data_IF_787140281147
#
_entry.id   IF_787140281147
#
_cell.length_a   1.000
_cell.length_b   1.000
_cell.length_c   1.000
_cell.angle_alpha   90.00
_cell.angle_beta   90.00
_cell.angle_gamma   90.00
#
_symmetry.space_group_name_H-M   'P 1'
#
loop_
_entity.id
_entity.type
_entity.pdbx_description
1 polymer ?
#
# COMPACT_ATOMS: atom_id res chain seq x y z
N UNK A 1 -29.10 -45.96 18.35
CA UNK A 1 -28.92 -44.69 17.60
C UNK A 1 -28.04 -44.07 18.88
N UNK A 2 -27.37 -43.20 18.60
CA UNK A 2 -26.62 -42.24 19.77
C UNK A 2 -27.73 -40.94 19.55
N UNK A 3 -28.54 -40.93 20.99
CA UNK A 3 -29.16 -39.28 20.70
C UNK A 3 -28.18 -38.33 21.25
N UNK A 4 -28.33 -37.10 20.79
CA UNK A 4 -28.09 -35.84 20.83
C UNK A 4 -28.56 -35.12 21.39
N UNK A 5 -28.25 -33.99 22.13
CA UNK A 5 -28.50 -32.79 22.46
C UNK A 5 -28.19 -31.64 22.22
N UNK A 6 -28.39 -30.53 22.21
CA UNK A 6 -27.75 -28.78 21.76
C UNK A 6 -28.40 -27.68 22.65
N UNK A 7 -27.06 -26.81 23.24
CA UNK A 7 -27.54 -25.84 24.19
C UNK A 7 -27.84 -24.87 22.86
N UNK A 8 -28.44 -23.94 22.89
CA UNK A 8 -29.01 -22.69 22.33
C UNK A 8 -28.20 -21.65 22.45
N UNK A 9 -28.28 -20.67 22.20
CA UNK A 9 -27.61 -19.14 22.52
C UNK A 9 -28.46 -18.51 23.97
N UNK A 10 -29.56 -18.86 24.45
CA UNK A 10 -30.41 -18.90 25.49
C UNK A 10 -29.59 -20.02 26.54
N UNK A 11 -28.97 -21.12 26.20
CA UNK A 11 -28.47 -22.01 27.52
C UNK A 11 -29.36 -23.14 27.45
N UNK A 12 -30.87 -22.92 26.54
CA UNK A 12 -31.70 -24.07 26.92
C UNK A 12 -31.72 -25.41 26.05
N UNK A 13 -31.26 -26.19 26.77
CA UNK A 13 -31.20 -27.79 26.35
C UNK A 13 -32.22 -28.46 25.32
N UNK A 14 -32.09 -28.96 24.16
CA UNK A 14 -32.90 -29.14 23.16
C UNK A 14 -32.54 -30.31 23.16
N UNK A 15 -33.20 -31.35 22.55
CA UNK A 15 -33.44 -32.90 22.31
C UNK A 15 -34.38 -34.08 23.29
N UNK A 16 -34.46 -35.31 22.89
CA UNK A 16 -32.93 -35.77 21.97
C UNK A 16 -33.15 -35.65 20.68
N UNK A 17 -32.31 -35.66 19.52
CA UNK A 17 -32.22 -35.55 18.15
C UNK A 17 -31.29 -37.18 17.86
N UNK A 18 -31.81 -37.54 16.44
CA UNK A 18 -30.71 -37.72 15.79
C UNK A 18 -29.65 -37.22 14.94
N UNK A 19 -28.38 -38.17 14.68
CA UNK A 19 -27.16 -36.90 13.95
C UNK A 19 -27.83 -36.56 13.14
N UNK A 20 -28.65 -37.17 12.39
CA UNK A 20 -29.09 -36.73 11.10
C UNK A 20 -30.25 -35.26 11.03
N UNK A 21 -30.76 -35.12 12.00
CA UNK A 21 -31.33 -33.78 12.08
C UNK A 21 -30.04 -32.71 12.85
N UNK A 22 -29.32 -33.35 13.76
CA UNK A 22 -28.65 -31.79 13.81
C UNK A 22 -27.77 -31.32 12.64
N UNK A 23 -27.51 -32.22 11.85
CA UNK A 23 -26.70 -32.05 10.31
C UNK A 23 -28.00 -31.51 9.62
N UNK A 24 -28.47 -31.53 9.38
CA UNK A 24 -29.72 -30.64 8.83
C UNK A 24 -30.18 -29.19 9.35
N UNK A 25 -30.08 -29.22 10.84
CA UNK A 25 -30.48 -27.82 11.61
C UNK A 25 -28.95 -27.13 11.08
N UNK A 26 -27.78 -27.99 11.80
CA UNK A 26 -26.51 -27.40 11.15
C UNK A 26 -26.56 -26.37 9.52
N UNK A 27 -26.83 -27.14 8.48
CA UNK A 27 -27.20 -26.84 6.88
C UNK A 27 -28.11 -25.57 6.82
N UNK A 28 -29.00 -25.79 7.52
CA UNK A 28 -29.99 -24.47 7.63
C UNK A 28 -29.39 -22.89 8.51
N UNK A 29 -28.08 -23.63 9.19
CA UNK A 29 -27.86 -22.25 10.12
C UNK A 29 -28.40 -22.02 11.38
N UNK A 30 -29.09 -22.90 11.70
CA UNK A 30 -29.96 -23.03 12.93
C UNK A 30 -28.94 -23.20 14.61
N UNK A 31 -27.91 -24.11 14.08
CA UNK A 31 -26.71 -24.21 15.07
C UNK A 31 -25.50 -24.21 14.19
N UNK A 32 -24.53 -23.63 14.93
CA UNK A 32 -23.45 -23.48 14.53
C UNK A 32 -22.25 -24.10 15.27
N UNK A 33 -20.93 -23.44 14.58
CA UNK A 33 -19.96 -24.85 14.94
C UNK A 33 -19.44 -24.73 16.93
N UNK A 34 -19.47 -23.18 17.36
CA UNK A 34 -19.36 -23.11 18.83
C UNK A 34 -20.96 -23.42 19.37
N UNK A 35 -21.88 -24.45 18.99
CA UNK A 35 -22.83 -24.41 19.89
C UNK A 35 -22.64 -25.48 20.37
N UNK A 36 -23.15 -25.93 21.98
CA UNK A 36 -22.60 -26.82 22.72
C UNK A 36 -23.41 -27.72 22.08
N UNK A 37 -22.70 -28.96 22.12
CA UNK A 37 -23.49 -30.38 21.59
C UNK A 37 -23.35 -31.14 23.14
N UNK A 38 -24.08 -32.05 23.02
CA UNK A 38 -23.84 -33.60 24.35
C UNK A 38 -24.40 -34.78 23.74
N UNK A 39 -23.76 -35.85 24.03
CA UNK A 39 -24.61 -37.45 23.79
C UNK A 39 -24.10 -38.10 24.58
N UNK A 40 -24.92 -39.20 25.29
CA UNK A 40 -24.48 -40.16 25.96
C UNK A 40 -23.21 -40.90 26.14
N UNK A 41 -22.44 -40.83 26.92
CA UNK A 41 -21.20 -41.46 27.14
C UNK A 41 -20.14 -39.74 27.29
N UNK A 42 -20.77 -39.17 27.00
CA UNK A 42 -19.86 -37.52 27.63
C UNK A 42 -20.34 -37.08 28.93
N UNK A 43 -19.10 -36.65 29.49
CA UNK A 43 -18.88 -36.11 30.85
C UNK A 43 -19.59 -34.67 30.78
N UNK A 44 -19.17 -34.07 29.83
CA UNK A 44 -19.38 -32.60 29.76
C UNK A 44 -20.03 -32.10 28.56
N UNK A 45 -20.45 -30.77 28.13
CA UNK A 45 -21.01 -30.43 26.82
C UNK A 45 -19.80 -30.17 26.29
N UNK A 46 -19.83 -30.36 25.06
CA UNK A 46 -18.65 -30.30 23.70
C UNK A 46 -18.93 -29.44 22.93
N UNK A 47 -17.97 -28.82 21.89
CA UNK A 47 -18.62 -27.80 20.50
C UNK A 47 -18.52 -28.65 19.84
N UNK A 48 -19.79 -28.09 19.03
CA UNK A 48 -19.90 -28.89 17.87
C UNK A 48 -19.01 -29.32 16.80
N UNK A 49 -18.03 -28.19 16.88
CA UNK A 49 -16.44 -28.08 16.02
C UNK A 49 -15.99 -29.18 16.28
N UNK A 50 -15.72 -29.97 17.58
CA UNK A 50 -15.11 -31.62 18.22
C UNK A 50 -15.48 -32.72 17.31
N UNK A 51 -17.03 -32.71 16.44
CA UNK A 51 -18.03 -33.57 16.06
C UNK A 51 -17.79 -33.49 14.73
N UNK A 52 -17.25 -32.41 13.79
CA UNK A 52 -17.41 -32.10 12.18
C UNK A 52 -17.73 -33.57 11.96
N UNK A 53 -16.32 -33.86 11.80
CA UNK A 53 -15.89 -35.39 11.00
C UNK A 53 -17.08 -36.44 11.54
N UNK A 54 -17.63 -36.58 13.14
CA UNK A 54 -18.18 -37.73 13.09
C UNK A 54 -19.55 -37.99 13.09
N UNK A 55 -20.34 -36.72 12.71
CA UNK A 55 -21.67 -35.94 12.32
C UNK A 55 -21.85 -35.94 11.18
N UNK A 56 -20.86 -36.23 10.17
CA UNK A 56 -20.55 -36.02 8.50
C UNK A 56 -21.29 -34.26 7.94
N UNK A 57 -20.37 -33.06 8.58
CA UNK A 57 -21.00 -31.92 8.60
C UNK A 57 -20.15 -31.60 7.57
N UNK A 58 -18.78 -31.88 7.15
CA UNK A 58 -17.98 -31.27 6.10
C UNK A 58 -18.28 -31.71 4.56
N UNK A 59 -19.39 -32.60 4.76
CA UNK A 59 -20.11 -33.37 3.00
C UNK A 59 -20.68 -32.30 2.42
N UNK A 60 -19.76 -31.83 1.48
CA UNK A 60 -20.39 -30.87 0.13
C UNK A 60 -22.08 -31.67 -0.57
N UNK A 61 -23.02 -30.83 -0.87
CA UNK A 61 -24.06 -31.45 -1.72
C UNK A 61 -23.40 -32.52 -2.80
N UNK A 62 -24.08 -33.29 -3.03
CA UNK A 62 -23.61 -33.95 -4.52
C UNK A 62 -23.84 -33.30 -5.52
N UNK A 63 -22.81 -33.22 -6.54
CA UNK A 63 -23.04 -32.28 -7.86
C UNK A 63 -24.11 -32.52 -8.77
N UNK A 64 -24.68 -31.67 -8.54
CA UNK A 64 -26.14 -31.85 -9.99
C UNK A 64 -25.96 -32.49 -11.18
N UNK A 65 -26.63 -33.68 -11.52
CA UNK A 65 -25.65 -33.96 -12.93
C UNK A 65 -25.57 -33.60 -14.40
N UNK A 66 -24.10 -33.24 -14.91
CA UNK A 66 -24.19 -32.49 -16.36
C UNK A 66 -24.74 -33.11 -16.97
N UNK A 67 -25.23 -31.67 -17.56
CA UNK A 67 -26.26 -32.01 -18.73
C UNK A 67 -25.51 -31.88 -20.29
N UNK A 68 -25.11 -32.94 -20.93
CA UNK A 68 -24.10 -33.07 -22.05
C UNK A 68 -24.30 -31.43 -22.83
N UNK A 69 -23.69 -31.29 -23.57
CA UNK A 69 -23.44 -30.40 -24.70
C UNK A 69 -23.95 -30.66 -25.94
N UNK A 70 -25.53 -30.43 -25.95
CA UNK A 70 -25.40 -30.59 -27.86
C UNK A 70 -24.70 -29.69 -28.76
N UNK A 71 -24.33 -30.61 -29.67
CA UNK A 71 -23.18 -29.79 -30.96
C UNK A 71 -24.77 -29.02 -31.68
N UNK A 72 -25.08 -27.68 -32.16
CA UNK A 72 -25.48 -27.21 -32.49
C UNK A 72 -24.60 -26.65 -33.72
N UNK A 73 -24.33 -27.23 -34.81
CA UNK A 73 -23.64 -26.75 -36.17
C UNK A 73 -25.00 -24.82 -36.34
N UNK A 74 -24.15 -23.96 -36.09
CA UNK A 74 -25.09 -22.68 -36.86
C UNK A 74 -23.81 -21.75 -36.49
N UNK A 75 -23.27 -21.18 -37.98
CA UNK A 75 -23.01 -20.55 -38.37
C UNK A 75 -23.26 -18.71 -37.42
N UNK A 76 -22.45 -18.30 -36.46
CA UNK A 76 -23.11 -17.54 -35.83
C UNK A 76 -23.30 -16.17 -36.61
N UNK A 77 -24.52 -15.60 -36.82
CA UNK A 77 -24.35 -13.75 -37.49
C UNK A 77 -23.79 -13.07 -36.62
N UNK A 78 -23.49 -12.24 -37.44
CA UNK A 78 -22.76 -10.87 -36.19
C UNK A 78 -23.71 -10.11 -35.26
N UNK A 79 -23.66 -9.74 -34.30
CA UNK A 79 -24.61 -9.54 -33.63
C UNK A 79 -25.34 -8.04 -33.72
N UNK A 80 -26.57 -7.85 -34.11
CA UNK A 80 -27.37 -6.86 -34.41
C UNK A 80 -27.08 -5.39 -33.40
N UNK A 81 -27.28 -4.36 -34.28
CA UNK A 81 -27.22 -3.63 -33.03
C UNK A 81 -28.51 -3.37 -32.82
N UNK A 82 -28.18 -3.24 -30.99
CA UNK A 82 -29.51 -3.05 -29.95
C UNK A 82 -30.19 -1.94 -30.27
N UNK A 83 -31.50 -1.94 -30.87
CA UNK A 83 -32.44 -0.87 -30.88
C UNK A 83 -32.23 -0.17 -29.78
N UNK A 84 -31.43 1.27 -29.42
CA UNK A 84 -32.16 2.10 -28.32
C UNK A 84 -33.55 2.35 -27.92
N UNK A 85 -34.28 1.91 -26.68
CA UNK A 85 -35.10 2.03 -26.22
C UNK A 85 -35.69 3.69 -26.00
N UNK A 86 -36.14 4.71 -26.55
CA UNK A 86 -36.69 5.55 -25.65
C UNK A 86 -36.73 5.45 -24.60
N UNK A 87 -36.27 6.36 -23.30
CA UNK A 87 -36.32 6.88 -21.77
C UNK A 87 -37.71 6.39 -21.66
N UNK A 88 -39.04 6.61 -22.37
CA UNK A 88 -40.22 7.04 -22.13
C UNK A 88 -41.06 5.31 -22.30
N UNK A 89 -40.32 4.45 -22.72
CA UNK A 89 -40.69 2.84 -22.71
C UNK A 89 -39.72 2.05 -21.55
N UNK A 90 -39.02 2.75 -21.08
CA UNK A 90 -38.29 1.83 -19.93
C UNK A 90 -39.00 1.87 -18.70
N UNK A 91 -39.53 0.90 -18.53
CA UNK A 91 -40.44 0.51 -16.85
C UNK A 91 -39.19 1.59 -15.98
N UNK A 92 -40.31 1.71 -14.77
CA UNK A 92 -38.97 1.88 -13.59
C UNK A 92 -38.54 0.42 -12.96
N UNK A 93 -37.21 0.28 -12.90
CA UNK A 93 -36.96 -0.45 -12.06
C UNK A 93 -37.27 -0.98 -11.36
N UNK A 94 -38.07 -2.37 -10.39
CA UNK A 94 -38.83 -2.69 -9.58
C UNK A 94 -37.58 -2.25 -8.74
N UNK A 95 -37.75 -1.56 -7.06
CA UNK A 95 -37.45 -1.91 -6.03
C UNK A 95 -36.55 -2.60 -5.76
N UNK A 96 -35.23 -2.93 -5.45
CA UNK A 96 -34.53 -4.32 -5.07
C UNK A 96 -34.58 -4.98 -4.00
N UNK A 97 -36.07 -5.95 -3.55
CA UNK A 97 -36.54 -6.94 -3.18
C UNK A 97 -35.16 -7.44 -2.59
N UNK A 98 -34.18 -7.26 -1.12
CA UNK A 98 -33.02 -8.15 -0.94
C UNK A 98 -33.41 -9.33 -0.63
N UNK A 99 -32.78 -10.23 -1.55
CA UNK A 99 -33.16 -11.74 -1.71
C UNK A 99 -32.30 -12.10 -0.26
N UNK A 100 -33.37 -12.70 1.00
CA UNK A 100 -32.96 -13.63 1.23
C UNK A 100 -31.57 -14.72 1.56
N UNK A 101 -31.69 -14.99 -0.01
CA UNK A 101 -30.29 -15.84 -0.53
C UNK A 101 -29.41 -14.88 -0.81
N UNK A 102 -29.34 -14.13 -0.61
CA UNK A 102 -28.37 -13.04 -1.52
C UNK A 102 -27.34 -13.10 -0.72
N UNK A 103 -26.08 -13.75 -0.84
CA UNK A 103 -24.84 -13.96 -0.40
C UNK A 103 -24.52 -12.41 0.23
N UNK A 104 -24.15 -12.47 1.59
CA UNK A 104 -23.25 -11.29 1.95
C UNK A 104 -22.41 -10.97 1.52
N UNK A 105 -22.59 -9.58 0.58
CA UNK A 105 -21.61 -8.87 -0.37
C UNK A 105 -20.95 -7.77 0.79
N UNK A 106 -19.61 -8.54 1.42
CA UNK A 106 -18.75 -7.93 2.13
C UNK A 106 -18.01 -6.76 0.84
N UNK A 107 -19.05 -5.87 0.89
CA UNK A 107 -18.27 -4.39 0.27
C UNK A 107 -16.45 -4.33 1.14
N UNK A 108 -15.58 -5.49 0.04
CA UNK A 108 -14.11 -5.00 0.03
C UNK A 108 -13.78 -3.51 -0.03
N UNK A 109 -14.36 -2.49 0.37
CA UNK A 109 -13.81 -1.11 0.36
C UNK A 109 -12.21 -1.85 1.08
N UNK A 110 -11.39 -1.76 -0.01
CA UNK A 110 -9.75 -1.97 -0.02
C UNK A 110 -8.64 -0.87 0.93
N UNK A 111 -10.14 0.32 1.05
CA UNK A 111 -9.92 1.34 1.79
C UNK A 111 -9.53 1.24 3.40
N UNK A 112 -8.14 1.07 3.48
CA UNK A 112 -8.14 1.56 5.10
C UNK A 112 -8.67 1.99 5.72
N UNK A 113 -9.76 1.68 6.52
CA UNK A 113 -11.10 2.20 7.20
C UNK A 113 -10.27 3.47 7.67
N UNK A 114 -10.20 4.93 7.32
CA UNK A 114 -9.75 5.99 8.11
C UNK A 114 -10.47 6.30 9.11
N UNK A 115 -9.80 6.08 10.30
CA UNK A 115 -10.61 6.20 11.80
C UNK A 115 -10.06 7.51 12.10
N UNK A 116 -11.52 8.98 12.24
CA UNK A 116 -11.01 9.96 12.33
C UNK A 116 -11.25 10.36 13.64
N UNK A 117 -10.95 11.43 14.54
CA UNK A 117 -11.33 12.14 15.62
C UNK A 117 -10.09 11.80 16.75
N UNK A 118 -9.06 11.12 16.29
CA UNK A 118 -8.47 10.68 17.32
C UNK A 118 -6.72 12.21 17.24
N UNK A 119 -5.97 12.09 17.97
CA UNK A 119 -5.08 13.05 17.83
C UNK A 119 -4.15 12.35 16.72
N UNK A 120 -3.53 13.34 16.18
CA UNK A 120 -2.50 12.69 14.62
C UNK A 120 -1.32 13.81 15.19
N UNK A 121 -0.70 12.68 15.45
CA UNK A 121 0.89 13.46 15.91
C UNK A 121 1.86 13.26 14.12
N UNK A 122 2.00 14.81 13.96
CA UNK A 122 2.92 15.08 12.77
C UNK A 122 4.17 15.02 12.63
N UNK A 123 4.56 14.09 11.44
CA UNK A 123 6.54 13.95 11.61
C UNK A 123 6.97 15.10 11.44
N UNK A 124 7.49 15.17 12.50
CA UNK A 124 8.88 16.47 12.60
C UNK A 124 9.43 16.40 11.33
N UNK A 125 10.71 17.73 11.08
CA UNK A 125 11.16 17.82 10.07
C UNK A 125 12.50 16.63 9.90
N UNK A 126 13.14 16.76 11.34
CA UNK A 126 14.56 15.55 11.27
C UNK A 126 13.99 14.20 11.07
N UNK A 127 13.02 13.68 11.30
CA UNK A 127 12.23 12.03 11.00
C UNK A 127 12.07 12.57 9.27
N UNK A 128 11.65 13.31 8.65
CA UNK A 128 11.67 13.37 7.07
C UNK A 128 13.07 13.85 6.70
N UNK A 129 14.24 14.44 7.06
CA UNK A 129 15.27 14.39 6.63
C UNK A 129 15.71 13.17 6.54
N UNK A 130 15.91 12.29 8.11
CA UNK A 130 16.23 10.71 7.63
C UNK A 130 15.66 9.76 6.66
N UNK A 131 14.76 9.82 7.06
CA UNK A 131 13.71 8.82 5.49
C UNK A 131 14.62 9.62 4.19
N UNK A 132 14.74 10.86 3.88
CA UNK A 132 14.93 11.75 2.68
C UNK A 132 16.44 11.12 2.62
N UNK A 133 17.32 10.78 3.70
CA UNK A 133 18.48 10.45 3.15
C UNK A 133 18.97 8.57 3.14
N UNK A 134 17.98 8.02 3.27
CA UNK A 134 17.95 6.69 3.46
C UNK A 134 17.08 7.04 1.58
N UNK A 135 16.06 7.48 1.60
CA UNK A 135 15.47 7.36 0.13
C UNK A 135 16.43 7.57 -0.96
N UNK A 136 16.85 9.26 -0.72
CA UNK A 136 18.20 9.38 -1.64
C UNK A 136 19.30 8.13 -1.86
N UNK A 137 19.65 7.77 -0.79
CA UNK A 137 20.87 6.94 -1.04
C UNK A 137 20.52 5.40 -1.52
N UNK A 138 19.46 4.96 -1.07
CA UNK A 138 18.65 3.85 -1.95
C UNK A 138 18.36 4.25 -3.77
N UNK A 139 17.52 5.55 -3.73
CA UNK A 139 16.98 5.75 -5.19
C UNK A 139 18.24 6.12 -6.14
N UNK A 140 19.03 6.89 -5.17
CA UNK A 140 20.57 7.30 -5.71
C UNK A 140 21.15 5.83 -6.44
N UNK A 141 21.57 5.25 -5.70
CA UNK A 141 22.41 3.40 -5.95
C UNK A 141 21.34 3.12 -7.54
N UNK A 142 20.80 2.47 -7.40
CA UNK A 142 19.68 2.27 -8.02
C UNK A 142 20.11 3.13 -9.34
N UNK A 143 19.64 4.50 -9.46
CA UNK A 143 19.67 5.66 -10.56
C UNK A 143 21.35 5.76 -11.46
N UNK A 144 22.34 5.02 -10.01
CA UNK A 144 23.47 5.12 -11.09
C UNK A 144 24.41 3.54 -11.26
N UNK A 145 23.39 2.33 -11.34
CA UNK A 145 23.88 1.47 -11.61
C UNK A 145 23.02 1.42 -13.02
N UNK A 146 21.67 1.99 -12.63
CA UNK A 146 21.48 2.09 -14.46
C UNK A 146 21.77 2.85 -15.56
N UNK A 147 22.23 4.02 -14.91
CA UNK A 147 22.99 5.17 -15.60
C UNK A 147 24.46 4.49 -16.53
N UNK A 148 25.29 3.74 -14.95
CA UNK A 148 26.19 3.25 -15.92
C UNK A 148 25.85 2.17 -16.83
N UNK A 149 24.61 1.04 -17.08
CA UNK A 149 24.78 0.10 -17.83
C UNK A 149 24.16 0.78 -18.99
N UNK A 150 23.24 2.05 -18.50
CA UNK A 150 23.24 2.72 -19.79
C UNK A 150 24.55 3.67 -20.61
N UNK A 151 25.18 4.24 -19.71
CA UNK A 151 26.73 4.35 -20.16
C UNK A 151 27.73 3.62 -21.32
N UNK A 152 27.52 2.44 -20.76
CA UNK A 152 28.19 1.03 -21.28
C UNK A 152 27.69 0.94 -22.95
N UNK A 153 26.27 0.62 -22.88
CA UNK A 153 25.37 0.47 -24.16
C UNK A 153 25.89 0.97 -25.32
N UNK A 154 25.87 2.81 -24.66
CA UNK A 154 26.37 4.18 -25.48
C UNK A 154 27.58 4.05 -25.58
N UNK A 155 28.64 3.39 -25.17
CA UNK A 155 30.33 3.40 -25.57
C UNK A 155 30.03 2.33 -26.85
N UNK A 156 29.02 1.25 -26.35
CA UNK A 156 29.08 0.06 -27.38
C UNK A 156 29.00 0.59 -28.80
N UNK A 157 27.61 1.36 -28.88
CA UNK A 157 27.64 2.05 -29.75
C UNK A 157 28.41 2.91 -30.58
N UNK A 158 28.62 3.73 -29.57
CA UNK A 158 30.22 5.07 -29.78
C UNK A 158 31.55 4.65 -30.12
N UNK A 159 32.12 3.43 -29.89
CA UNK A 159 33.26 3.07 -29.58
C UNK A 159 33.86 3.32 -28.62
N UNK A 160 34.84 2.38 -28.07
CA UNK A 160 35.25 2.84 -26.50
C UNK A 160 36.47 3.55 -27.14
N UNK A 161 36.47 5.19 -25.98
CA UNK A 161 37.70 6.38 -26.30
C UNK A 161 37.09 6.70 -27.42
N UNK A 162 36.59 6.88 -28.03
CA UNK A 162 35.67 8.28 -28.15
C UNK A 162 34.84 8.93 -27.17
N UNK A 163 35.48 10.28 -27.42
CA UNK A 163 35.05 11.70 -26.63
C UNK A 163 33.51 11.82 -26.98
N UNK A 164 32.45 11.54 -25.59
CA UNK A 164 31.21 11.83 -26.28
C UNK A 164 30.87 12.92 -27.23
N UNK A 165 30.18 12.68 -28.03
CA UNK A 165 29.74 13.66 -28.99
C UNK A 165 28.51 14.12 -28.94
N UNK A 166 27.97 15.52 -27.88
CA UNK A 166 26.69 16.30 -27.32
C UNK A 166 25.93 16.92 -28.14
N UNK A 167 26.84 16.75 -29.92
CA UNK A 167 26.01 17.79 -30.74
C UNK A 167 25.64 16.35 -31.76
N UNK A 168 26.13 15.62 -31.85
CA UNK A 168 25.04 14.48 -32.69
C UNK A 168 23.68 14.21 -32.23
N UNK A 169 22.98 13.82 -32.70
CA UNK A 169 21.43 13.27 -32.31
C UNK A 169 21.99 12.22 -31.45
N UNK A 170 22.39 11.00 -31.40
CA UNK A 170 23.34 10.44 -30.18
C UNK A 170 23.41 10.63 -29.18
N UNK A 171 24.60 11.72 -29.28
CA UNK A 171 24.97 12.40 -27.49
C UNK A 171 23.71 13.11 -27.34
N UNK A 172 22.89 13.37 -28.00
CA UNK A 172 21.83 14.01 -27.44
C UNK A 172 20.91 13.43 -26.80
N UNK A 173 20.45 12.24 -27.59
CA UNK A 173 19.48 11.35 -26.73
C UNK A 173 20.55 11.20 -25.27
N UNK A 174 21.71 10.89 -25.31
CA UNK A 174 21.97 10.13 -24.49
C UNK A 174 22.32 11.49 -23.02
N UNK A 175 22.31 12.40 -23.60
CA UNK A 175 22.38 13.80 -22.36
C UNK A 175 20.89 14.11 -21.94
N UNK A 176 19.54 13.27 -22.71
CA UNK A 176 18.69 13.38 -22.27
C UNK A 176 18.44 12.39 -21.10
N UNK A 177 18.90 11.28 -21.64
CA UNK A 177 18.36 10.08 -21.12
C UNK A 177 19.76 10.55 -19.45
N UNK A 178 20.63 10.87 -19.22
CA UNK A 178 21.47 11.42 -18.59
C UNK A 178 20.71 12.39 -17.29
N UNK A 179 20.18 12.85 -18.05
CA UNK A 179 19.29 13.99 -16.83
C UNK A 179 17.50 13.76 -16.47
N UNK A 180 17.10 13.02 -17.57
CA UNK A 180 15.85 12.96 -17.18
C UNK A 180 14.88 11.71 -16.78
N UNK A 181 16.28 10.67 -17.25
CA UNK A 181 15.88 9.59 -16.66
C UNK A 181 16.00 9.05 -14.54
N UNK A 182 16.93 9.57 -13.95
CA UNK A 182 16.96 10.33 -12.69
C UNK A 182 15.97 10.75 -12.65
N UNK A 183 15.01 12.00 -12.77
CA UNK A 183 14.15 12.61 -12.31
C UNK A 183 13.14 11.72 -12.44
N UNK A 184 12.77 10.65 -13.70
CA UNK A 184 11.87 9.89 -13.95
C UNK A 184 12.15 8.79 -12.95
N UNK A 185 12.86 8.38 -12.64
CA UNK A 185 13.05 7.19 -11.42
C UNK A 185 12.32 7.83 -10.54
N UNK A 186 12.83 9.04 -9.98
CA UNK A 186 12.92 9.50 -8.48
C UNK A 186 11.44 9.84 -8.27
N UNK A 187 10.64 10.57 -9.48
CA UNK A 187 9.12 10.72 -9.88
C UNK A 187 8.09 9.63 -9.73
N UNK A 188 8.77 8.55 -10.27
CA UNK A 188 7.48 7.28 -10.16
C UNK A 188 8.34 6.75 -8.72
N UNK A 189 9.51 6.65 -8.26
CA UNK A 189 9.35 6.08 -6.84
C UNK A 189 8.21 6.44 -6.22
N UNK A 190 8.73 8.16 -5.72
CA UNK A 190 8.07 8.59 -4.87
C UNK A 190 6.47 8.70 -5.06
N UNK A 191 5.96 8.72 -6.43
CA UNK A 191 4.52 8.65 -6.91
C UNK A 191 3.82 7.58 -6.54
N UNK A 192 4.30 6.47 -6.62
CA UNK A 192 4.31 4.95 -6.71
C UNK A 192 3.98 4.50 -5.03
N UNK A 193 5.24 5.03 -4.40
CA UNK A 193 5.05 4.49 -3.23
C UNK A 193 4.40 5.38 -1.79
N UNK A 194 4.37 6.61 -2.06
CA UNK A 194 3.04 6.89 -1.49
C UNK A 194 1.57 7.17 -1.62
N UNK A 195 1.29 6.40 -3.39
CA UNK A 195 0.02 5.55 -3.37
C UNK A 195 -0.32 4.66 -3.29
N UNK A 196 0.89 3.78 -2.79
CA UNK A 196 0.31 2.13 -2.30
C UNK A 196 -0.27 2.27 -0.96
N UNK A 197 -0.49 0.66 -1.15
CA UNK A 197 -1.34 0.49 0.52
C UNK A 197 0.16 0.69 1.76
N UNK A 198 1.04 1.21 1.59
CA UNK A 198 1.68 2.00 2.85
C UNK A 198 1.48 2.97 2.86
N UNK A 199 1.38 3.80 1.80
CA UNK A 199 1.48 5.28 1.88
C UNK A 199 3.35 6.12 2.20
N UNK A 200 4.49 5.31 2.05
CA UNK A 200 5.37 5.38 2.64
C UNK A 200 6.27 5.14 1.66
N UNK A 201 7.59 5.62 1.45
CA UNK A 201 8.73 5.02 1.05
C UNK A 201 10.09 4.20 1.61
N UNK A 202 10.81 3.11 1.07
CA UNK A 202 11.34 2.54 2.48
C UNK A 202 11.80 3.51 3.25
N UNK A 203 12.59 4.42 2.99
CA UNK A 203 12.74 5.11 3.82
C UNK A 203 12.34 5.45 5.10
N UNK A 204 10.38 6.43 4.97
CA UNK A 204 9.67 6.47 5.46
C UNK A 204 9.33 5.28 6.37
N UNK A 205 9.40 4.50 5.49
CA UNK A 205 9.12 2.98 6.31
C UNK A 205 10.11 2.63 7.43
N UNK A 206 10.89 3.06 7.17
CA UNK A 206 12.20 3.11 8.08
C UNK A 206 11.87 3.78 9.33
N UNK A 207 11.88 5.10 9.09
CA UNK A 207 11.36 5.79 10.16
C UNK A 207 10.32 5.83 11.04
N UNK A 208 9.29 4.84 10.34
CA UNK A 208 8.10 5.15 10.98
C UNK A 208 6.93 6.20 10.42
N UNK A 209 7.04 6.68 9.46
CA UNK A 209 6.04 7.81 8.83
C UNK A 209 5.64 7.41 7.83
N UNK A 210 4.53 8.06 7.37
CA UNK A 210 3.65 7.99 6.15
C UNK A 210 3.36 8.91 5.71
N UNK A 211 2.63 9.07 4.66
CA UNK A 211 1.84 10.46 3.63
C UNK A 211 0.55 10.07 3.37
N UNK A 212 0.13 11.24 4.17
CA UNK A 212 -1.99 11.36 3.88
C UNK A 212 -2.57 12.35 3.19
N UNK A 213 -3.43 12.17 3.09
CA UNK A 213 -3.59 13.62 2.52
C UNK A 213 -4.44 14.40 3.42
N UNK A 214 -5.52 15.79 3.55
CA UNK A 214 -5.62 16.08 4.82
C UNK A 214 -6.45 15.54 5.82
N UNK A 215 -7.48 15.15 4.67
CA UNK A 215 -8.57 14.04 5.25
C UNK A 215 -8.47 13.29 5.92
N UNK A 216 -7.15 12.48 5.73
CA UNK A 216 -6.47 10.85 6.16
C UNK A 216 -6.36 9.89 4.87
N UNK A 217 -7.25 10.35 4.09
CA UNK A 217 -7.29 9.11 2.77
C UNK A 217 -5.75 8.88 2.04
N UNK A 218 -5.89 8.25 1.70
CA UNK A 218 -4.50 7.83 0.83
C UNK A 218 -4.78 8.99 -0.32
N UNK A 219 -3.30 9.31 -1.08
CA UNK A 219 -2.68 10.24 -2.18
C UNK A 219 -3.08 9.35 -3.33
N UNK A 220 -3.39 9.87 -4.13
CA UNK A 220 -3.38 9.53 -5.65
C UNK A 220 -1.76 9.06 -6.15
N UNK A 221 -1.73 8.24 -7.33
CA UNK A 221 -0.19 8.59 -8.18
C UNK A 221 0.16 9.58 -8.58
N UNK A 222 -0.89 10.50 -9.31
CA UNK A 222 -0.30 11.37 -9.79
C UNK A 222 -0.34 12.88 -9.08
N UNK A 223 -1.18 12.71 -7.69
CA UNK A 223 -0.91 14.02 -6.85
C UNK A 223 0.65 13.15 -5.94
N UNK A 224 0.85 11.95 -5.62
CA UNK A 224 2.45 11.67 -5.44
C UNK A 224 3.61 12.00 -6.14
N UNK A 225 3.36 12.11 -7.79
CA UNK A 225 4.51 12.83 -8.64
C UNK A 225 4.48 14.39 -8.87
N UNK A 226 2.93 14.74 -8.75
CA UNK A 226 2.90 15.99 -8.44
C UNK A 226 4.13 17.09 -6.96
N UNK A 227 3.64 16.14 -5.81
CA UNK A 227 4.34 16.51 -4.53
C UNK A 227 5.86 16.22 -5.09
N UNK A 228 6.75 15.12 -6.14
CA UNK A 228 7.82 15.32 -5.99
C UNK A 228 8.40 16.32 -6.55
N UNK A 229 7.69 16.92 -8.01
CA UNK A 229 7.77 18.20 -8.40
C UNK A 229 7.74 19.51 -7.47
N UNK A 230 6.81 19.50 -6.80
CA UNK A 230 6.67 20.50 -5.81
C UNK A 230 7.67 20.26 -4.79
N UNK A 231 8.69 19.23 -4.29
CA UNK A 231 9.46 19.04 -3.46
C UNK A 231 10.73 19.71 -4.25
N UNK A 232 10.94 19.69 -5.73
CA UNK A 232 11.64 20.14 -6.39
C UNK A 232 12.09 21.77 -6.40
N UNK A 233 10.97 21.73 -6.66
CA UNK A 233 10.17 23.20 -6.50
C UNK A 233 10.55 24.23 -5.54
N UNK A 234 10.51 23.58 -4.10
CA UNK A 234 10.64 23.58 -2.87
C UNK A 234 12.35 23.88 -2.48
N UNK A 235 13.06 22.78 -3.24
CA UNK A 235 14.21 22.67 -2.94
C UNK A 235 15.45 23.91 -3.65
N UNK A 236 14.52 24.67 -4.71
CA UNK A 236 14.93 25.46 -5.60
C UNK A 236 14.84 26.77 -4.54
N UNK A 237 14.02 26.72 -3.78
CA UNK A 237 14.15 28.19 -2.92
C UNK A 237 14.76 28.18 -2.02
N UNK A 238 16.21 27.88 -1.79
CA UNK A 238 17.27 27.74 -0.79
C UNK A 238 17.09 26.51 0.10
N UNK A 239 15.93 25.55 0.23
CA UNK A 239 15.79 25.10 1.07
C UNK A 239 14.29 25.42 1.77
N UNK A 240 14.29 26.59 2.44
CA UNK A 240 13.14 27.47 2.77
C UNK A 240 11.88 26.35 3.10
N UNK A 241 11.65 26.57 1.65
CA UNK A 241 10.34 25.09 1.68
C UNK A 241 10.56 24.05 2.04
N UNK A 242 11.68 23.44 2.34
CA UNK A 242 11.55 22.31 2.97
C UNK A 242 11.69 22.60 5.08
N UNK A 243 12.19 23.74 4.95
CA UNK A 243 12.38 24.21 6.12
C UNK A 243 11.06 24.25 7.06
N UNK A 244 10.34 25.08 6.65
CA UNK A 244 8.91 24.97 7.00
C UNK A 244 8.08 24.69 7.37
N UNK A 245 8.40 23.07 7.36
CA UNK A 245 7.79 21.53 8.15
C UNK A 245 8.48 22.11 9.55
N UNK A 246 9.06 22.85 10.11
CA UNK A 246 10.26 22.87 11.41
C UNK A 246 9.05 23.75 11.77
N UNK A 247 8.65 24.80 11.34
CA UNK A 247 8.00 25.80 11.81
C UNK A 247 6.35 25.98 12.01
N UNK A 248 5.87 25.77 11.35
CA UNK A 248 4.38 25.17 10.73
C UNK A 248 3.70 24.23 11.93
N UNK A 249 2.66 24.85 12.50
CA UNK A 249 1.72 24.02 12.85
C UNK A 249 1.49 22.77 13.44
N UNK A 250 1.09 22.87 11.84
CA UNK A 250 0.82 21.45 11.08
C UNK A 250 2.01 20.70 10.60
N UNK A 251 3.26 21.04 10.79
CA UNK A 251 4.69 20.52 9.91
C UNK A 251 4.39 20.26 8.58
N UNK A 252 4.24 21.13 7.79
CA UNK A 252 4.12 20.89 6.50
C UNK A 252 5.08 21.64 5.43
N UNK A 253 5.61 21.34 4.88
CA UNK A 253 6.61 21.78 3.58
C UNK A 253 5.97 22.50 2.80
N UNK A 254 6.05 23.37 2.03
CA UNK A 254 5.67 24.17 0.85
C UNK A 254 5.22 23.13 -0.38
N UNK A 255 5.74 22.10 -0.71
CA UNK A 255 5.50 21.04 -1.45
C UNK A 255 3.99 20.17 -0.98
N UNK A 256 4.17 20.10 0.76
CA UNK A 256 2.82 19.42 1.38
C UNK A 256 1.53 20.08 0.83
N UNK A 257 1.68 21.71 1.31
CA UNK A 257 0.67 22.81 1.08
C UNK A 257 0.55 22.91 -0.27
N UNK A 258 1.34 22.75 -1.08
CA UNK A 258 0.85 22.95 -2.41
C UNK A 258 -0.02 21.43 -3.21
N UNK A 259 0.41 20.26 -2.36
CA UNK A 259 -0.35 19.21 -3.11
C UNK A 259 -1.21 18.69 -2.26
N UNK A 260 -1.94 19.29 -1.40
CA UNK A 260 -2.96 19.08 -0.26
C UNK A 260 -2.54 17.67 0.46
N UNK A 261 -1.13 17.65 1.34
CA UNK A 261 -0.74 16.03 1.73
C UNK A 261 -0.16 16.53 3.11
N UNK A 262 -0.53 15.66 3.97
CA UNK A 262 0.61 15.33 5.26
C UNK A 262 1.36 14.08 5.70
N UNK A 263 2.49 14.30 6.25
CA UNK A 263 3.24 13.70 7.23
C UNK A 263 3.02 13.45 8.55
N UNK A 264 2.52 11.85 8.98
CA UNK A 264 2.31 11.69 9.83
C UNK A 264 2.84 10.46 10.42
N UNK A 265 2.61 9.52 11.79
CA UNK A 265 3.10 8.98 12.41
C UNK A 265 2.31 7.44 11.80
N UNK A 266 3.19 6.58 11.31
CA UNK A 266 2.68 5.19 10.76
C UNK A 266 1.40 5.14 11.07
N UNK A 267 1.05 5.12 12.45
CA UNK A 267 -0.25 4.61 12.90
C UNK A 267 -1.16 5.60 13.20
N UNK A 268 -0.79 6.85 12.70
CA UNK A 268 -2.11 7.91 12.60
C UNK A 268 -3.16 7.55 11.48
N UNK A 269 -4.29 7.61 12.06
CA UNK A 269 -5.75 7.52 11.22
C UNK A 269 -6.08 5.73 10.94
N UNK A 270 -5.52 4.83 12.25
CA UNK A 270 -5.58 3.47 12.15
C UNK A 270 -6.49 3.25 13.30
N UNK A 271 -6.84 2.27 13.34
CA UNK A 271 -7.51 1.42 14.69
C UNK A 271 -6.72 1.59 16.25
N UNK A 272 -5.39 1.90 16.07
CA UNK A 272 -4.56 1.82 17.22
C UNK A 272 -3.65 2.99 17.63
N UNK A 273 -4.58 4.47 17.02
CA UNK A 273 -3.67 5.67 17.60
C UNK A 273 -3.00 5.97 18.57
N UNK A 274 -3.10 4.98 19.47
CA UNK A 274 -1.92 5.09 20.99
C UNK A 274 -0.63 4.69 20.50
N UNK A 275 -0.94 3.81 19.18
CA UNK A 275 1.23 3.59 18.96
C UNK A 275 1.47 4.57 18.59
N UNK A 276 1.17 5.35 18.38
CA UNK A 276 2.17 6.59 17.28
C UNK A 276 2.91 7.01 18.48
N UNK A 277 4.02 7.36 17.47
CA UNK A 277 5.60 7.93 18.13
C UNK A 277 6.09 9.55 18.13
N UNK A 278 5.71 10.26 19.16
CA UNK A 278 6.38 11.58 18.96
C UNK A 278 8.14 11.84 18.64
N UNK A 279 8.62 10.91 19.93
CA UNK A 279 9.73 11.07 19.89
C UNK A 279 10.57 10.48 18.48
N UNK A 280 11.48 10.63 18.05
CA UNK A 280 12.76 10.07 17.35
C UNK A 280 12.99 8.56 17.82
N UNK A 281 13.09 7.56 16.65
CA UNK A 281 12.71 6.18 16.77
C UNK A 281 14.71 5.78 16.64
N UNK A 282 14.64 5.39 16.90
CA UNK A 282 16.54 4.40 17.31
C UNK A 282 16.96 4.81 15.47
N UNK A 283 16.30 4.39 14.61
CA UNK A 283 16.66 4.30 13.13
C UNK A 283 17.08 5.82 12.67
N UNK A 284 15.60 6.50 12.89
CA UNK A 284 16.30 8.54 12.74
C UNK A 284 17.69 8.58 13.20
N UNK A 285 17.57 8.55 14.75
CA UNK A 285 18.95 9.08 15.35
C UNK A 285 20.17 8.56 14.58
N UNK A 286 20.43 6.90 14.50
CA UNK A 286 21.56 6.20 13.97
C UNK A 286 21.76 7.32 12.68
N UNK A 287 20.87 7.18 11.81
CA UNK A 287 21.00 7.59 10.41
C UNK A 287 21.57 9.02 10.32
N UNK A 288 20.91 9.71 10.94
CA UNK A 288 21.72 11.29 11.78
C UNK A 288 22.99 11.54 11.98
N UNK A 289 23.11 10.52 12.88
CA UNK A 289 23.89 10.35 13.21
C UNK A 289 25.58 10.05 12.40
N UNK A 290 25.22 9.15 11.72
CA UNK A 290 26.16 8.37 10.74
C UNK A 290 26.57 9.73 9.12
N UNK A 291 25.32 9.98 9.32
CA UNK A 291 25.54 11.27 7.85
C UNK A 291 26.08 12.81 8.64
N UNK A 292 26.07 12.90 10.02
CA UNK A 292 26.51 14.16 10.77
C UNK A 292 28.45 13.97 10.42
N UNK A 293 28.70 12.40 10.70
CA UNK A 293 29.72 12.02 11.19
C UNK A 293 30.52 12.55 9.43
N UNK A 294 29.59 11.68 8.34
CA UNK A 294 30.09 11.46 7.09
C UNK A 294 30.11 12.99 6.48
N UNK A 295 29.43 13.65 6.80
CA UNK A 295 29.52 15.41 6.43
C UNK A 295 30.76 15.78 7.34
N UNK A 296 30.98 15.56 8.57
CA UNK A 296 32.34 16.63 9.19
C UNK A 296 33.17 15.76 8.79
N UNK A 297 33.18 14.66 7.89
CA UNK A 297 34.98 13.74 7.26
C UNK A 297 35.04 14.71 6.52
N UNK A 298 33.63 14.76 5.40
CA UNK A 298 34.18 15.65 3.89
C UNK A 298 34.61 16.66 4.63
N UNK A 299 33.95 17.42 5.47
CA UNK A 299 34.71 19.10 5.59
C UNK A 299 36.22 19.10 5.49
N UNK A 300 36.35 17.96 6.48
CA UNK A 300 37.63 18.15 7.44
C UNK A 300 38.73 17.59 5.97
N UNK A 301 38.56 16.67 5.22
CA UNK A 301 38.81 16.16 3.83
C UNK A 301 39.53 17.69 2.62
N UNK A 302 38.15 18.67 2.90
CA UNK A 302 37.86 19.18 1.98
C UNK A 302 39.12 20.36 2.50
N UNK A 303 39.28 21.20 3.57
CA UNK A 303 39.42 21.93 4.65
C UNK A 303 41.10 21.59 4.16
N UNK A 304 41.53 20.42 4.55
CA UNK A 304 43.16 19.75 4.39
C UNK A 304 43.12 19.59 2.87
N UNK A 305 42.41 19.54 1.96
CA UNK A 305 42.77 19.20 0.55
C UNK A 305 43.30 20.98 0.07
N UNK A 306 42.07 22.09 0.81
CA UNK A 306 42.30 23.64 0.33
C UNK A 306 43.97 23.78 1.07
N UNK A 307 44.34 23.00 2.28
CA UNK A 307 45.36 23.53 2.99
C UNK A 307 46.97 22.81 2.37
N UNK A 308 46.72 21.91 1.74
CA UNK A 308 47.35 21.21 0.82
C UNK A 308 48.16 22.26 -0.28
N UNK A 309 46.78 22.66 -0.82
CA UNK A 309 47.08 23.15 -1.98
C UNK A 309 47.40 24.17 -1.77
N UNK A 310 47.07 25.17 -1.13
CA UNK A 310 47.69 26.28 -0.25
C UNK A 310 49.28 26.52 -0.05
N UNK A 311 49.99 25.67 0.40
CA UNK A 311 51.16 25.40 0.52
C UNK A 311 51.92 24.64 -0.53
N UNK A 312 51.05 24.50 -1.72
CA UNK A 312 51.77 23.59 -2.47
C UNK A 312 52.28 24.35 -3.84
N UNK A 313 51.68 25.83 -4.19
CA UNK A 313 51.64 26.72 -4.76
C UNK A 313 51.84 28.09 -4.37
N UNK A 314 53.49 28.44 -4.06
CA UNK A 314 54.68 29.80 -4.38
C UNK A 314 55.34 29.45 -4.73
N UNK A 315 56.32 28.56 -5.62
CA UNK A 315 57.06 28.98 -6.45
C UNK A 315 56.57 28.62 -8.22
#
# INVERSE_FOLDING_TARGET
>A
MTEWYYADAAQQRHGPLAAADLQQRFQRGEIGLSTLVWREGLNEWRTLAEFVDELGLAQAPPPAPALAPTEMDGEVPPPAPTPAVPDAWAAPAPPAVASPYAAPSAVLDGGTRVVGGGEVVQAGFWKRVAAYLIDAFLVGMVANVIQFVVLLGFMGVSGVGNQPNFTSAAGIVMLLLMYLMPIAISALYYGLFHASTKQATLGKMAVGIKVVRTDGSRITVARGVGRYFGFMLSSLTLGIGLLMAAFTERKQALHDMLCDTLVVDKWAYTDHPEWQQRKLGTVTVVILSLFGLLMAGVVLLVALAIGMAAKGGWH
#
